data_IF_518154797405
#
_entry.id   IF_518154797405
#
_cell.length_a   1.000
_cell.length_b   1.000
_cell.length_c   1.000
_cell.angle_alpha   90.00
_cell.angle_beta   90.00
_cell.angle_gamma   90.00
#
_symmetry.space_group_name_H-M   'P 1'
#
loop_
_entity.id
_entity.type
_entity.pdbx_description
1 polymer ?
#
# COMPACT_ATOMS: atom_id res chain seq x y z
N UNK A 1 -7.21 -18.79 -14.06
CA UNK A 1 -6.68 -18.47 -13.17
C UNK A 1 -5.71 -17.20 -13.42
N UNK A 2 -6.11 -16.25 -12.86
CA UNK A 2 -5.63 -14.94 -12.13
C UNK A 2 -4.09 -14.85 -11.48
N UNK A 3 -3.54 -14.18 -11.55
CA UNK A 3 -2.19 -14.06 -10.33
C UNK A 3 -2.07 -12.43 -9.79
N UNK A 4 -2.62 -12.07 -8.83
CA UNK A 4 -2.76 -11.16 -8.65
C UNK A 4 -1.87 -10.81 -7.69
N UNK A 5 -1.21 -9.27 -7.41
CA UNK A 5 -0.54 -8.80 -6.48
C UNK A 5 -1.47 -7.63 -6.24
N UNK A 6 -1.14 -7.23 -4.61
CA UNK A 6 -1.36 -6.11 -3.90
C UNK A 6 -0.34 -5.94 -2.70
N UNK A 7 -0.36 -4.57 -2.61
CA UNK A 7 0.39 -3.85 -1.08
C UNK A 7 -0.98 -4.39 -0.23
N UNK A 8 0.24 -5.00 0.81
CA UNK A 8 -1.13 -5.15 2.12
C UNK A 8 -1.81 -3.86 2.22
N UNK A 9 -1.66 -2.60 2.26
CA UNK A 9 -2.92 -1.25 2.86
C UNK A 9 -3.78 -1.83 1.61
N UNK A 10 -3.24 -2.11 0.38
CA UNK A 10 -4.58 -2.26 -0.42
C UNK A 10 -5.66 -3.29 0.02
N UNK A 11 -4.80 -4.99 0.29
CA UNK A 11 -5.50 -5.91 0.32
C UNK A 11 -6.54 -5.41 1.87
N UNK A 12 -5.99 -5.00 2.52
CA UNK A 12 -6.55 -4.54 3.92
C UNK A 12 -7.74 -3.89 4.18
N UNK A 13 -7.89 -2.85 2.99
CA UNK A 13 -8.73 -1.41 2.60
C UNK A 13 -9.50 -1.40 1.69
N UNK A 14 -9.08 -2.38 0.82
CA UNK A 14 -9.78 -1.34 -0.86
C UNK A 14 -10.61 -3.22 -1.14
N UNK A 15 -9.75 -4.50 -1.10
CA UNK A 15 -10.04 -6.03 -1.54
C UNK A 15 -11.21 -6.33 -1.21
N UNK A 16 -11.42 -5.75 0.00
CA UNK A 16 -12.34 -7.30 0.83
C UNK A 16 -13.89 -7.23 0.04
N UNK A 17 -14.38 -5.55 -0.14
CA UNK A 17 -15.28 -5.76 -0.71
C UNK A 17 -15.55 -6.21 -2.35
N UNK A 18 -14.40 -6.04 -3.00
CA UNK A 18 -14.38 -6.12 -4.03
C UNK A 18 -14.23 -7.87 -4.49
N UNK A 19 -13.69 -8.69 -3.79
CA UNK A 19 -13.31 -10.07 -3.89
C UNK A 19 -14.33 -11.05 -4.25
N UNK A 20 -15.27 -10.81 -3.44
CA UNK A 20 -16.65 -11.29 -3.27
C UNK A 20 -17.26 -11.34 -4.74
N UNK A 21 -17.46 -9.52 -5.02
CA UNK A 21 -18.30 -9.67 -6.19
C UNK A 21 -17.38 -10.01 -7.59
N UNK A 22 -16.08 -10.05 -7.31
CA UNK A 22 -15.51 -10.75 -8.27
C UNK A 22 -15.30 -12.35 -8.41
N UNK A 23 -15.91 -13.04 -7.46
CA UNK A 23 -15.85 -14.45 -7.22
C UNK A 23 -17.00 -14.74 -7.97
N UNK A 24 -18.13 -13.97 -7.48
CA UNK A 24 -19.52 -13.96 -8.41
C UNK A 24 -19.79 -13.30 -9.69
N UNK A 25 -18.54 -12.97 -10.27
CA UNK A 25 -18.92 -12.46 -11.58
C UNK A 25 -18.64 -13.98 -12.39
N UNK A 26 -17.39 -14.22 -12.17
CA UNK A 26 -16.23 -15.26 -12.56
C UNK A 26 -16.18 -16.26 -11.32
N UNK A 27 -16.89 -17.19 -11.53
CA UNK A 27 -16.69 -18.43 -10.43
C UNK A 27 -16.14 -19.61 -10.94
N UNK A 28 -15.77 -19.28 -12.21
CA UNK A 28 -14.93 -20.24 -12.50
C UNK A 28 -12.86 -20.15 -12.75
N UNK A 29 -12.94 -19.08 -12.68
CA UNK A 29 -11.60 -18.75 -12.31
C UNK A 29 -11.26 -18.14 -11.01
N UNK A 30 -9.74 -19.24 -10.52
CA UNK A 30 -8.95 -19.02 -9.83
C UNK A 30 -7.78 -17.79 -9.48
N UNK A 31 -8.49 -17.12 -8.50
CA UNK A 31 -7.64 -16.23 -7.84
C UNK A 31 -6.99 -16.11 -7.47
N UNK A 32 -5.25 -16.17 -7.24
CA UNK A 32 -4.71 -16.35 -6.53
C UNK A 32 -4.02 -14.28 -5.81
N UNK A 33 -3.95 -14.66 -4.84
CA UNK A 33 -2.87 -12.90 -4.10
C UNK A 33 -2.02 -13.13 -3.29
N UNK A 34 -1.30 -12.05 -3.93
CA UNK A 34 -0.36 -12.11 -3.22
C UNK A 34 -0.04 -10.77 -2.69
N UNK A 35 0.34 -10.54 -1.67
CA UNK A 35 0.80 -9.42 -1.10
C UNK A 35 3.09 -9.44 -1.09
N UNK A 36 2.89 -7.92 -0.85
CA UNK A 36 4.01 -7.76 -1.27
C UNK A 36 4.08 -5.87 -1.33
N UNK A 37 5.40 -5.21 -1.02
CA UNK A 37 5.68 -3.73 -1.27
C UNK A 37 5.51 -3.58 -3.14
N UNK A 38 5.29 -2.37 -3.23
CA UNK A 38 5.20 -1.95 -4.94
C UNK A 38 6.45 -2.43 -5.91
N UNK A 39 7.53 -2.07 -5.22
CA UNK A 39 8.77 -2.45 -5.96
C UNK A 39 8.29 -4.13 -6.35
N UNK A 40 8.66 -5.24 -5.62
CA UNK A 40 8.69 -6.38 -5.65
C UNK A 40 7.56 -6.77 -6.73
N UNK A 41 6.21 -5.83 -6.39
CA UNK A 41 5.02 -6.43 -6.84
C UNK A 41 5.46 -5.69 -8.71
N UNK A 42 5.88 -4.70 -9.12
CA UNK A 42 6.11 -4.10 -9.84
C UNK A 42 6.94 -5.37 -11.04
N UNK A 43 8.13 -5.30 -10.50
CA UNK A 43 9.00 -6.63 -10.84
C UNK A 43 8.20 -7.55 -11.44
N UNK A 44 7.47 -8.57 -10.34
CA UNK A 44 7.18 -9.86 -10.76
C UNK A 44 6.05 -9.67 -11.99
N UNK A 45 5.22 -8.23 -12.23
CA UNK A 45 4.18 -8.23 -13.25
C UNK A 45 5.19 -8.11 -14.59
N UNK A 46 6.29 -7.08 -14.28
CA UNK A 46 7.34 -7.74 -15.57
C UNK A 46 8.00 -8.38 -15.79
N UNK A 47 8.28 -9.72 -15.13
CA UNK A 47 8.84 -10.83 -15.17
C UNK A 47 7.50 -12.34 -15.33
N UNK A 48 6.57 -11.44 -15.60
CA UNK A 48 5.24 -12.45 -15.33
C UNK A 48 5.09 -13.27 -14.66
N UNK A 49 5.75 -13.44 -13.69
CA UNK A 49 5.16 -14.35 -12.25
C UNK A 49 3.78 -13.79 -11.78
N UNK A 50 3.05 -12.01 -11.76
CA UNK A 50 2.46 -11.80 -11.49
C UNK A 50 1.45 -11.82 -12.98
N UNK A 51 0.29 -11.79 -13.26
CA UNK A 51 -0.34 -11.25 -14.29
C UNK A 51 -0.83 -9.59 -14.61
N UNK A 52 -1.16 -9.53 -13.10
CA UNK A 52 -1.82 -8.12 -12.55
C UNK A 52 -1.35 -7.78 -11.33
N UNK A 53 -1.28 -6.52 -10.65
CA UNK A 53 -0.42 -6.26 -9.21
C UNK A 53 -1.65 -4.34 -8.84
N UNK A 54 -2.09 -4.47 -8.29
CA UNK A 54 -2.72 -3.02 -7.18
C UNK A 54 -1.32 -2.37 -6.84
N UNK A 55 -0.51 -1.28 -7.39
CA UNK A 55 0.25 -0.33 -6.62
C UNK A 55 0.33 0.88 -6.29
N UNK A 56 0.89 1.53 -5.54
CA UNK A 56 1.27 2.87 -5.23
C UNK A 56 2.67 3.20 -5.40
N UNK A 57 1.99 4.99 -6.04
CA UNK A 57 3.21 5.63 -6.41
C UNK A 57 2.85 6.72 -5.92
N UNK A 58 3.46 7.62 -5.50
CA UNK A 58 3.47 9.07 -5.52
C UNK A 58 2.80 9.61 -6.65
N UNK A 59 1.96 10.73 -5.97
CA UNK A 59 0.97 11.51 -7.48
C UNK A 59 2.25 12.10 -8.30
N UNK A 60 1.63 11.70 -9.61
CA UNK A 60 2.47 12.47 -10.36
C UNK A 60 3.60 11.52 -11.08
N UNK A 61 3.84 10.13 -10.15
CA UNK A 61 4.65 9.76 -10.59
C UNK A 61 4.48 8.23 -11.57
N UNK A 62 4.40 8.06 -12.78
CA UNK A 62 3.66 7.17 -13.60
C UNK A 62 4.51 5.65 -13.21
N UNK A 63 3.89 4.33 -13.81
CA UNK A 63 4.71 3.50 -13.51
C UNK A 63 5.63 3.04 -14.86
N UNK A 64 6.28 1.85 -14.64
CA UNK A 64 7.73 1.35 -15.90
C UNK A 64 7.04 1.84 -17.34
N UNK A 65 7.11 2.10 -18.26
CA UNK A 65 6.96 1.98 -19.81
C UNK A 65 6.66 0.96 -20.10
N UNK A 66 7.32 -0.07 -19.97
CA UNK A 66 6.77 -1.43 -20.16
C UNK A 66 5.61 -2.10 -19.53
N UNK A 67 4.69 -1.22 -18.92
CA UNK A 67 3.70 -1.72 -17.93
C UNK A 67 2.54 -0.80 -18.73
N UNK A 68 1.53 -1.00 -18.79
CA UNK A 68 -0.11 -0.43 -18.84
C UNK A 68 -0.60 -0.22 -17.19
N UNK A 69 -1.20 0.79 -17.17
CA UNK A 69 -1.94 0.56 -15.99
C UNK A 69 -3.14 1.65 -15.97
N UNK A 70 -4.10 1.75 -15.48
CA UNK A 70 -5.15 2.33 -15.02
C UNK A 70 -4.96 2.30 -12.90
N UNK A 71 -5.12 4.06 -12.69
CA UNK A 71 -5.05 4.99 -12.07
C UNK A 71 -6.75 4.56 -10.99
N UNK A 72 -6.62 4.22 -9.93
CA UNK A 72 -7.41 3.65 -9.06
C UNK A 72 -8.55 4.06 -8.23
N UNK A 73 -7.19 4.27 -7.05
CA UNK A 73 -7.17 4.92 -5.94
C UNK A 73 -6.37 5.55 -5.59
N UNK A 74 -7.22 7.24 -5.06
CA UNK A 74 -6.42 8.32 -4.50
C UNK A 74 -6.32 8.27 -3.16
N UNK A 75 -4.95 7.84 -2.38
CA UNK A 75 -4.66 7.55 -0.87
C UNK A 75 -3.69 8.87 -0.12
N UNK A 76 -4.39 9.52 0.84
CA UNK A 76 -3.83 10.18 1.76
C UNK A 76 -3.30 9.64 2.61
N UNK A 77 -1.81 10.18 2.56
CA UNK A 77 -0.72 9.29 3.89
C UNK A 77 -1.07 10.44 4.87
N UNK A 78 -1.11 9.77 6.08
CA UNK A 78 -0.81 10.50 7.21
C UNK A 78 0.15 9.83 8.07
N UNK A 79 1.03 10.68 8.81
CA UNK A 79 1.82 10.27 9.65
C UNK A 79 1.41 9.91 11.04
N UNK A 80 1.62 8.76 12.29
CA UNK A 80 0.75 8.77 13.44
C UNK A 80 1.47 8.85 14.58
N UNK A 81 1.40 9.65 15.07
CA UNK A 81 2.66 9.86 16.22
C UNK A 81 1.93 9.58 17.73
N UNK A 82 2.66 9.09 19.01
CA UNK A 82 1.97 9.11 19.93
C UNK A 82 1.46 10.68 20.18
N UNK A 83 0.78 10.32 21.71
CA UNK A 83 -0.20 11.58 22.39
C UNK A 83 1.35 12.42 22.65
N UNK A 84 2.47 12.40 22.94
CA UNK A 84 3.35 13.03 23.54
C UNK A 84 4.42 13.03 22.50
N UNK A 85 4.81 13.22 21.45
CA UNK A 85 5.69 12.83 20.28
C UNK A 85 6.78 13.57 20.98
N UNK A 86 7.76 12.86 21.21
CA UNK A 86 9.15 13.92 21.13
C UNK A 86 10.24 12.72 20.39
N UNK A 87 11.20 12.42 21.16
CA UNK A 87 12.45 11.80 19.73
C UNK A 87 11.74 10.43 19.35
N UNK A 88 11.69 10.14 18.01
CA UNK A 88 11.21 9.10 17.82
C UNK A 88 11.96 8.01 16.73
N UNK A 89 11.18 7.17 16.51
CA UNK A 89 11.85 6.05 15.05
C UNK A 89 10.91 5.70 14.33
N UNK A 90 11.40 5.67 13.31
CA UNK A 90 10.10 5.86 11.82
C UNK A 90 9.72 4.00 12.15
N UNK A 91 8.78 3.58 12.17
CA UNK A 91 8.09 2.11 12.41
C UNK A 91 7.75 1.94 10.98
N UNK A 92 8.09 0.98 9.72
CA UNK A 92 8.07 0.89 8.38
C UNK A 92 7.52 -0.07 8.35
N UNK A 93 7.36 -0.53 7.06
CA UNK A 93 7.51 -1.78 6.16
C UNK A 93 8.70 -1.93 5.74
N UNK A 94 8.91 -3.21 4.93
CA UNK A 94 10.16 -3.43 4.62
C UNK A 94 10.59 -2.36 2.90
N UNK A 95 11.90 -2.52 2.96
CA UNK A 95 11.99 -1.84 1.74
C UNK A 95 11.51 -1.87 0.37
N UNK A 96 11.27 -0.87 -0.76
CA UNK A 96 10.33 -1.21 -1.72
C UNK A 96 8.91 -0.93 -1.28
N UNK A 97 8.43 -0.43 -0.24
CA UNK A 97 7.72 -0.17 0.05
C UNK A 97 7.17 1.53 -0.43
N UNK A 98 6.33 1.96 -1.33
CA UNK A 98 6.08 3.39 -1.46
C UNK A 98 6.03 4.53 -0.06
N UNK A 99 5.17 3.93 0.69
CA UNK A 99 4.92 4.61 1.72
C UNK A 99 6.33 4.84 2.94
N UNK A 100 7.21 3.99 2.94
CA UNK A 100 8.20 3.76 3.70
C UNK A 100 9.20 5.19 2.78
N UNK A 101 9.40 4.84 1.07
CA UNK A 101 9.97 5.91 0.88
C UNK A 101 9.21 7.29 0.77
N UNK A 102 8.19 7.83 0.70
CA UNK A 102 7.33 8.37 1.27
C UNK A 102 7.57 9.13 2.29
N UNK A 103 7.70 8.65 3.65
CA UNK A 103 7.60 8.78 5.05
C UNK A 103 9.13 9.15 5.63
N UNK A 104 10.22 8.50 4.59
CA UNK A 104 11.39 8.80 5.04
C UNK A 104 11.94 10.16 4.31
N UNK A 105 11.65 10.34 3.01
CA UNK A 105 11.94 11.25 2.48
C UNK A 105 10.84 12.96 3.32
N UNK A 106 9.79 12.29 3.91
CA UNK A 106 8.87 13.57 4.71
C UNK A 106 10.48 13.94 6.00
N UNK A 107 10.67 13.15 6.60
CA UNK A 107 11.50 12.66 7.90
C UNK A 107 12.47 13.08 7.58
N UNK A 108 13.11 13.70 6.61
CA UNK A 108 14.45 13.28 6.19
C UNK A 108 15.06 14.77 6.81
N UNK A 109 14.53 15.82 7.18
CA UNK A 109 14.50 17.09 7.59
C UNK A 109 14.53 17.12 9.04
N UNK A 110 13.85 16.17 9.46
CA UNK A 110 13.43 16.46 10.89
C UNK A 110 14.25 15.67 11.99
N UNK A 111 14.60 17.17 12.79
CA UNK A 111 15.10 16.64 13.96
C UNK A 111 14.78 15.53 15.00
N UNK A 112 13.25 15.28 15.04
CA UNK A 112 12.78 14.51 16.01
C UNK A 112 12.87 12.92 15.92
N UNK A 113 13.64 12.73 14.72
CA UNK A 113 13.36 11.58 13.94
C UNK A 113 15.31 11.10 14.17
N UNK A 114 15.09 9.89 15.26
CA UNK A 114 15.95 8.73 15.32
C UNK A 114 16.43 8.48 13.56
N UNK A 115 18.20 7.69 13.72
CA UNK A 115 18.43 7.64 12.57
C UNK A 115 18.09 6.00 12.18
N UNK A 116 17.80 5.66 13.23
CA UNK A 116 17.50 3.80 12.98
C UNK A 116 15.82 3.15 12.40
N UNK A 117 15.73 2.87 11.50
CA UNK A 117 14.47 2.34 11.37
C UNK A 117 13.62 0.66 11.76
N UNK A 118 12.52 0.97 12.47
CA UNK A 118 11.73 -0.38 12.97
C UNK A 118 10.75 -0.55 12.19
N UNK A 119 11.59 -2.19 11.20
CA UNK A 119 10.72 -2.78 10.61
C UNK A 119 9.85 -3.59 11.24
N UNK A 120 8.51 -3.33 10.42
CA UNK A 120 6.99 -4.00 10.77
C UNK A 120 6.56 -4.67 10.05
N UNK A 121 5.68 -5.23 9.85
CA UNK A 121 5.14 -6.62 9.16
C UNK A 121 3.62 -6.45 8.96
N UNK A 122 3.44 -5.98 9.28
CA UNK A 122 1.62 -5.13 9.82
C UNK A 122 1.22 -4.02 9.89
N UNK A 123 0.00 -3.07 9.79
CA UNK A 123 -0.31 -2.32 10.79
C UNK A 123 -0.70 -2.30 12.25
N UNK A 124 -0.93 -3.64 12.27
CA UNK A 124 -1.28 -3.74 13.88
C UNK A 124 0.33 -3.44 14.67
N UNK A 125 1.78 -4.05 13.94
CA UNK A 125 2.49 -3.91 15.09
C UNK A 125 2.99 -3.09 15.02
N UNK A 126 2.77 -2.16 13.75
CA UNK A 126 3.12 -0.74 13.35
C UNK A 126 2.28 -0.08 14.93
N UNK A 127 1.13 0.20 14.83
CA UNK A 127 0.54 1.07 15.54
C UNK A 127 0.89 0.52 17.47
N UNK A 128 1.37 -0.70 17.84
CA UNK A 128 1.94 -1.29 18.97
C UNK A 128 3.16 -0.58 19.12
N UNK A 129 3.81 -0.44 18.60
CA UNK A 129 4.95 0.55 18.29
C UNK A 129 4.65 2.39 18.36
N UNK A 130 3.85 2.50 18.30
CA UNK A 130 3.38 4.40 18.26
C UNK A 130 2.63 3.97 19.55
N UNK A 131 2.19 2.72 20.40
CA UNK A 131 1.27 3.43 21.68
C UNK A 131 2.48 2.59 22.37
N UNK A 132 3.64 2.41 22.28
CA UNK A 132 5.12 2.58 23.31
C UNK A 132 5.42 4.09 23.89
N UNK A 133 4.88 4.65 22.45
CA UNK A 133 5.68 5.94 22.91
C UNK A 133 6.77 6.79 21.87
N UNK A 134 7.51 5.46 21.12
CA UNK A 134 8.87 5.86 20.93
C UNK A 134 8.88 5.80 18.90
N UNK A 135 8.04 5.64 18.54
CA UNK A 135 7.67 5.33 17.39
C UNK A 135 6.88 6.18 16.11
N UNK A 136 6.59 6.27 15.25
CA UNK A 136 5.70 6.97 14.55
C UNK A 136 5.92 6.17 13.03
N UNK A 137 4.76 6.30 12.38
CA UNK A 137 4.45 5.03 11.33
C UNK A 137 3.34 6.00 10.01
N UNK A 138 3.67 5.83 8.97
CA UNK A 138 2.94 6.29 7.87
C UNK A 138 1.40 4.68 7.67
N UNK A 139 0.43 5.78 7.66
CA UNK A 139 -0.43 5.21 7.44
C UNK A 139 -1.76 5.68 6.57
N UNK A 140 -2.02 4.86 5.30
CA UNK A 140 -3.19 5.38 4.51
C UNK A 140 -4.76 5.90 5.31
N UNK A 141 -5.48 7.05 4.99
CA UNK A 141 -6.64 7.20 5.62
C UNK A 141 -7.14 6.08 5.60
N UNK A 142 -7.59 5.34 4.15
CA UNK A 142 -8.19 4.21 4.23
C UNK A 142 -8.27 2.93 4.79
N UNK A 143 -6.97 2.67 5.17
CA UNK A 143 -6.60 1.73 6.86
C UNK A 143 -6.82 2.43 8.09
N UNK A 144 -6.82 3.47 8.04
CA UNK A 144 -7.00 4.18 9.28
C UNK A 144 -8.67 4.07 9.64
N UNK A 145 -9.16 3.85 8.86
CA UNK A 145 -11.09 4.32 8.37
C UNK A 145 -11.38 2.61 9.07
N UNK A 146 -10.46 1.50 9.20
CA UNK A 146 -10.58 0.48 9.60
C UNK A 146 -9.66 -0.06 11.10
N UNK A 147 -9.14 0.61 11.51
CA UNK A 147 -8.08 0.50 12.52
C UNK A 147 -8.49 1.49 13.80
N UNK A 148 -8.04 1.00 14.62
CA UNK A 148 -8.29 1.67 16.08
C UNK A 148 -7.31 2.33 16.74
N UNK A 149 -6.81 3.75 16.75
CA UNK A 149 -5.72 4.62 16.97
C UNK A 149 -5.52 4.24 18.48
N UNK A 150 -4.10 4.00 19.07
CA UNK A 150 -3.99 4.43 20.36
C UNK A 150 -4.41 5.69 20.81
N UNK A 151 -4.51 6.25 21.97
CA UNK A 151 -5.35 7.06 22.64
C UNK A 151 -4.78 8.34 22.51
N UNK A 152 -5.42 9.11 22.15
CA UNK A 152 -4.81 10.30 22.01
C UNK A 152 -3.68 10.84 20.69
N UNK A 153 -3.44 9.81 20.20
CA UNK A 153 -2.71 9.88 18.46
C UNK A 153 -2.53 11.15 18.01
N UNK A 154 -1.47 11.10 17.30
CA UNK A 154 -1.58 13.03 16.43
C UNK A 154 -1.54 12.70 14.98
N UNK A 155 -1.72 13.15 14.26
CA UNK A 155 -1.83 12.84 12.56
C UNK A 155 -0.95 13.54 12.10
N UNK A 156 -0.16 13.60 11.24
CA UNK A 156 0.11 14.42 9.74
C UNK A 156 0.17 14.61 9.03
N UNK A 157 -0.20 15.16 7.59
CA UNK A 157 -0.66 14.69 6.55
C UNK A 157 1.11 14.77 5.54
N UNK A 158 1.25 13.50 5.20
CA UNK A 158 2.34 13.25 4.27
C UNK A 158 2.46 13.42 3.12
N UNK A 159 1.34 13.52 2.91
CA UNK A 159 1.21 13.29 1.09
C UNK A 159 0.12 12.58 1.08
N UNK A 160 0.04 12.75 -1.09
CA UNK A 160 -1.06 11.60 -1.57
C UNK A 160 0.30 10.38 -2.84
N UNK A 161 -0.64 9.14 -2.57
CA UNK A 161 -0.27 7.88 -3.20
C UNK A 161 -1.37 7.67 -4.07
N UNK A 162 -0.97 7.29 -5.58
CA UNK A 162 -2.16 7.09 -6.42
C UNK A 162 -1.55 5.47 -6.56
N UNK A 163 -3.06 4.22 -5.78
CA UNK A 163 -3.65 3.02 -6.14
C UNK A 163 -3.16 2.85 -7.93
N UNK A 164 -2.52 1.76 -8.22
CA UNK A 164 -2.77 2.01 -9.87
C UNK A 164 -3.09 0.72 -9.96
N UNK A 165 -3.52 -0.11 -10.61
CA UNK A 165 -3.87 -1.52 -11.47
C UNK A 165 -2.47 -1.15 -12.71
N UNK A 166 -1.80 -2.05 -12.73
CA UNK A 166 -0.29 -2.63 -13.30
C UNK A 166 -0.77 -3.84 -14.11
N UNK A 167 -0.87 -3.96 -15.36
CA UNK A 167 -0.13 -5.67 -15.95
C UNK A 167 0.92 -5.51 -17.26
N UNK A 168 1.32 -6.37 -17.77
CA UNK A 168 2.09 -5.75 -19.42
C UNK A 168 1.53 -5.17 -20.43
N UNK A 169 2.25 -4.65 -21.07
CA UNK A 169 1.52 -4.35 -22.52
C UNK A 169 1.36 -5.52 -23.21
N UNK A 170 0.27 -5.59 -23.80
CA UNK A 170 -0.12 -6.89 -24.33
C UNK A 170 -0.92 -7.94 -23.83
N UNK A 171 -0.80 -8.17 -22.53
CA UNK A 171 -1.47 -8.92 -21.86
C UNK A 171 -2.83 -8.85 -21.74
N UNK A 172 -3.60 -9.42 -22.06
CA UNK A 172 -5.26 -9.47 -21.79
C UNK A 172 -5.53 -10.75 -21.91
N UNK A 173 -7.16 -10.53 -21.09
CA UNK A 173 -7.45 -11.78 -20.21
C UNK A 173 -9.16 -11.02 -19.88
N UNK A 174 -9.92 -12.40 -19.98
CA UNK A 174 -11.45 -11.92 -19.59
C UNK A 174 -11.10 -11.62 -18.10
N UNK A 175 -10.65 -12.03 -17.19
CA UNK A 175 -10.19 -12.42 -15.94
C UNK A 175 -9.68 -10.63 -15.46
N UNK A 176 -8.68 -10.14 -16.02
CA UNK A 176 -8.38 -9.24 -16.25
C UNK A 176 -9.29 -8.02 -15.98
N UNK A 177 -9.99 -8.06 -17.01
CA UNK A 177 -10.84 -7.46 -17.82
C UNK A 177 -11.86 -7.36 -16.86
N UNK A 178 -12.28 -8.42 -16.10
CA UNK A 178 -13.58 -8.32 -15.29
C UNK A 178 -13.18 -7.84 -14.07
N UNK A 179 -12.24 -8.24 -13.76
CA UNK A 179 -11.53 -7.28 -12.73
C UNK A 179 -11.37 -5.53 -12.71
N UNK A 180 -10.86 -5.56 -14.40
CA UNK A 180 -10.97 -3.81 -14.36
C UNK A 180 -11.95 -3.12 -14.43
N UNK A 181 -13.09 -3.82 -14.99
CA UNK A 181 -14.53 -3.19 -14.25
C UNK A 181 -15.27 -2.90 -12.98
N UNK A 182 -14.92 -4.22 -12.44
CA UNK A 182 -15.10 -3.87 -10.68
C UNK A 182 -14.28 -2.85 -9.97
N UNK A 183 -13.08 -2.76 -10.53
CA UNK A 183 -12.25 -1.39 -9.96
C UNK A 183 -12.69 0.09 -10.30
N UNK A 184 -12.45 -0.25 -11.74
CA UNK A 184 -12.67 0.88 -12.00
C UNK A 184 -14.85 1.55 -12.09
#
# INVERSE_FOLDING_TARGET
NLRMGAMDATAASRLPPLLPRFRALCPEVTLTLKTQPTRQLTQQVLDAALDCALVSLPQGTPPPDDLEYVSIFKEQLLLVLPANPQRFRFAAFAQGCTYRAMGEAFLAQSEEVESEIQDVGSYHAMLACVASGGYAGIVPQSVLDTLTLPEASQLRPVGQAITQLIWRKGYASPALEKMRQLLE
#
